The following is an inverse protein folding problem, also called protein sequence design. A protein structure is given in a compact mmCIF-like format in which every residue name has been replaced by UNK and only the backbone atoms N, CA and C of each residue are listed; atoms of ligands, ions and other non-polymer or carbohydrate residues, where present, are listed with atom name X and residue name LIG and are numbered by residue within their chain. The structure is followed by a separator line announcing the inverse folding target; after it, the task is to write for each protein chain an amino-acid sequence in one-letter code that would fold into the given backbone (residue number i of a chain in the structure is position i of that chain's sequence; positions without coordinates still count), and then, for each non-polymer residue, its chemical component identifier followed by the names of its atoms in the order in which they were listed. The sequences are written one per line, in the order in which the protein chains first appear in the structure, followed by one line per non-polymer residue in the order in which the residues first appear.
data_IF_026170962301
#
_entry.id   IF_026170962301
#
_cell.length_a   1.000
_cell.length_b   1.000
_cell.length_c   1.000
_cell.angle_alpha   90.00
_cell.angle_beta   90.00
_cell.angle_gamma   90.00
#
_symmetry.space_group_name_H-M   'P 1'
#
loop_
_entity.id
_entity.type
_entity.pdbx_description
1 polymer ?
#
# COMPACT_ATOMS: atom_id res chain seq x y z
N UNK A 1 18.98 -9.79 22.20
CA UNK A 1 18.76 -9.05 21.46
C UNK A 1 18.93 -8.92 20.75
N UNK A 2 18.86 -8.39 20.71
CA UNK A 2 18.32 -7.58 20.12
C UNK A 2 18.63 -7.38 18.68
N UNK A 3 19.42 -7.66 18.42
CA UNK A 3 20.53 -7.21 17.05
C UNK A 3 19.61 -7.24 15.89
N UNK A 4 18.25 -7.59 15.74
CA UNK A 4 17.16 -7.25 14.77
C UNK A 4 17.09 -5.59 15.04
N UNK A 5 17.27 -5.46 15.61
CA UNK A 5 16.93 -3.60 15.70
C UNK A 5 18.16 -2.97 14.53
N UNK A 6 19.17 -3.66 14.09
CA UNK A 6 20.10 -2.57 13.67
C UNK A 6 20.50 -3.19 12.39
N UNK A 7 19.63 -4.43 11.98
CA UNK A 7 19.79 -4.65 10.65
C UNK A 7 19.07 -3.97 9.54
N UNK A 8 19.51 -3.96 8.51
CA UNK A 8 18.43 -3.59 7.39
C UNK A 8 17.22 -3.96 7.41
N UNK A 9 16.16 -3.34 7.28
CA UNK A 9 14.64 -4.27 7.35
C UNK A 9 14.18 -3.80 5.53
N UNK A 10 13.61 -4.29 4.94
CA UNK A 10 13.15 -4.73 3.61
C UNK A 10 11.97 -4.26 3.70
N UNK A 11 11.35 -3.50 2.83
CA UNK A 11 9.64 -3.23 2.52
C UNK A 11 9.55 -3.35 1.55
N UNK A 12 8.36 -3.57 1.63
CA UNK A 12 7.25 -3.85 0.33
C UNK A 12 6.61 -2.60 -0.14
N UNK A 13 6.94 -1.82 -1.31
CA UNK A 13 6.57 -0.74 -1.40
C UNK A 13 5.59 -1.11 -2.77
N UNK A 14 4.08 -0.17 -3.36
CA UNK A 14 3.38 -0.21 -4.11
C UNK A 14 3.04 1.05 -4.53
N UNK A 15 3.02 0.96 -5.65
CA UNK A 15 2.14 2.61 -5.66
C UNK A 15 0.75 2.47 -6.48
N UNK A 16 -0.10 2.53 -5.79
CA UNK A 16 -1.93 2.13 -6.41
C UNK A 16 -2.66 3.19 -6.87
N UNK A 17 -3.78 2.80 -8.44
CA UNK A 17 -4.51 3.93 -9.06
C UNK A 17 -5.80 3.61 -8.88
N UNK A 18 -6.62 4.72 -8.14
CA UNK A 18 -7.61 4.00 -7.99
C UNK A 18 -8.86 5.25 -8.51
N UNK A 19 -9.98 4.92 -9.00
CA UNK A 19 -10.77 6.24 -9.17
C UNK A 19 -10.92 7.29 -8.19
N UNK A 20 -10.81 8.59 -7.95
CA UNK A 20 -11.44 9.36 -6.79
C UNK A 20 -12.58 8.71 -6.10
N UNK A 21 -13.75 8.34 -6.74
CA UNK A 21 -15.12 7.88 -6.46
C UNK A 21 -15.12 7.03 -5.23
N UNK A 22 -13.78 6.09 -5.17
CA UNK A 22 -13.75 4.83 -4.67
C UNK A 22 -12.37 4.92 -3.79
N UNK A 23 -10.95 5.83 -4.31
CA UNK A 23 -10.46 5.75 -3.10
C UNK A 23 -10.95 5.57 -1.47
N UNK A 24 -11.84 6.10 -0.65
CA UNK A 24 -12.02 6.01 0.71
C UNK A 24 -12.35 4.49 0.89
N UNK A 25 -12.65 3.49 -0.15
CA UNK A 25 -13.13 2.25 -0.01
C UNK A 25 -11.59 1.51 0.50
N UNK A 26 -10.57 1.99 -0.50
CA UNK A 26 -9.42 1.57 -0.21
C UNK A 26 -8.50 2.09 1.03
N UNK A 27 -8.80 3.08 1.60
CA UNK A 27 -8.77 3.75 3.17
C UNK A 27 -9.62 3.43 4.03
N UNK A 28 -10.41 2.74 3.90
CA UNK A 28 -11.02 2.24 4.56
C UNK A 28 -10.53 0.61 5.41
N UNK A 29 -10.38 0.13 3.98
CA UNK A 29 -9.87 -1.52 3.66
C UNK A 29 -8.68 -1.15 4.87
N UNK A 30 -7.66 -0.13 4.15
CA UNK A 30 -6.18 -0.62 4.95
C UNK A 30 -6.55 0.44 6.74
N UNK A 31 -7.11 1.16 6.75
CA UNK A 31 -7.80 1.13 8.41
C UNK A 31 -7.98 0.40 9.06
N UNK A 32 -8.93 -0.79 8.19
CA UNK A 32 -9.46 -2.01 8.71
C UNK A 32 -8.29 -3.00 9.07
N UNK A 33 -7.73 -3.01 8.21
CA UNK A 33 -6.44 -3.80 8.84
C UNK A 33 -5.02 -3.58 9.22
N UNK A 34 -5.98 -2.36 10.51
CA UNK A 34 -4.75 -1.76 11.33
C UNK A 34 -3.49 -2.79 11.59
N UNK A 35 -2.07 -1.72 11.96
CA UNK A 35 -0.53 -2.42 11.65
C UNK A 35 0.18 -3.20 10.58
N UNK A 36 -1.00 -3.39 9.26
CA UNK A 36 -0.55 -3.94 8.55
C UNK A 36 0.07 -3.48 7.81
N UNK A 37 -0.10 -1.74 7.29
CA UNK A 37 0.51 -1.33 6.07
C UNK A 37 0.53 0.15 6.52
N UNK A 38 1.41 1.00 5.91
CA UNK A 38 1.33 2.51 5.79
C UNK A 38 1.34 3.10 4.25
N UNK A 39 0.25 4.17 4.56
CA UNK A 39 -0.19 4.47 3.04
C UNK A 39 -0.30 5.99 3.66
N UNK A 40 -0.01 6.83 2.02
CA UNK A 40 -0.37 8.10 2.01
C UNK A 40 -0.82 8.38 0.68
N UNK A 41 -1.53 9.50 0.34
CA UNK A 41 -2.17 9.87 -0.91
C UNK A 41 -1.35 10.56 -1.55
N UNK A 42 -0.81 10.32 -3.03
CA UNK A 42 0.58 11.29 -3.74
C UNK A 42 -0.18 12.75 -4.10
N UNK A 43 0.56 13.80 -3.46
CA UNK A 43 -0.20 15.29 -3.54
C UNK A 43 -0.49 15.56 -5.05
N UNK A 44 0.46 14.84 -6.56
CA UNK A 44 -0.10 15.26 -7.41
C UNK A 44 -1.55 14.72 -7.90
N UNK A 45 -1.74 13.72 -7.35
CA UNK A 45 -3.02 13.00 -8.14
C UNK A 45 -4.25 13.66 -7.53
N UNK A 46 -3.98 14.59 -6.57
CA UNK A 46 -5.10 15.37 -5.61
C UNK A 46 -6.27 16.00 -6.81
N UNK A 47 -5.57 16.43 -7.83
CA UNK A 47 -6.58 17.55 -9.14
C UNK A 47 -7.02 16.68 -9.91
N UNK A 48 -6.31 15.28 -10.35
CA UNK A 48 -7.45 14.80 -11.30
C UNK A 48 -8.51 13.67 -10.65
N UNK A 49 -9.05 13.15 -11.73
CA UNK A 49 -9.99 11.73 -12.09
C UNK A 49 -9.72 10.70 -11.08
N UNK A 50 -8.27 10.51 -10.98
CA UNK A 50 -7.88 9.39 -10.23
C UNK A 50 -7.05 9.55 -8.61
N UNK A 51 -6.54 8.74 -7.76
CA UNK A 51 -5.82 9.00 -6.49
C UNK A 51 -4.96 7.91 -6.84
N UNK A 52 -3.52 8.53 -6.74
CA UNK A 52 -2.39 7.36 -6.18
C UNK A 52 -2.03 7.52 -5.16
N UNK A 53 -1.75 6.20 -4.11
CA UNK A 53 -1.28 5.98 -3.30
C UNK A 53 -0.26 5.11 -3.04
N UNK A 54 0.88 5.91 -2.21
CA UNK A 54 1.80 5.42 -1.56
C UNK A 54 1.31 4.13 -0.54
N UNK A 55 1.97 2.64 -0.80
CA UNK A 55 1.86 1.86 0.57
C UNK A 55 2.98 1.25 0.43
N UNK A 56 2.90 0.95 2.27
CA UNK A 56 4.60 0.69 2.23
C UNK A 56 3.73 -0.51 3.52
N UNK A 57 4.57 -1.63 3.50
CA UNK A 57 4.53 -2.88 4.49
C UNK A 57 5.89 -3.35 5.09
N UNK A 58 5.96 -4.12 5.94
CA UNK A 58 7.20 -5.05 6.35
C UNK A 58 7.29 -6.41 5.18
N UNK A 59 8.61 -6.40 4.96
CA UNK A 59 8.34 -7.48 3.68
C UNK A 59 7.63 -9.17 4.61
N UNK A 60 7.57 -8.97 5.42
CA UNK A 60 6.57 -10.27 6.29
C UNK A 60 5.51 -9.91 5.55
N UNK A 61 4.62 -8.58 5.64
CA UNK A 61 3.34 -8.91 5.47
C UNK A 61 2.94 -8.53 3.53
N UNK A 62 3.92 -9.10 3.01
CA UNK A 62 3.93 -8.81 1.40
C UNK A 62 2.92 -9.47 1.07
N UNK A 63 2.61 -10.74 1.29
CA UNK A 63 1.39 -11.66 0.98
C UNK A 63 0.35 -11.26 1.36
N UNK A 64 0.14 -10.96 2.36
CA UNK A 64 -1.00 -10.53 3.36
C UNK A 64 -1.32 -9.51 2.32
N UNK A 65 -0.80 -8.45 1.75
CA UNK A 65 -0.89 -7.32 1.14
C UNK A 65 -1.59 -7.50 0.04
N UNK A 66 -0.67 -8.44 -0.56
CA UNK A 66 -1.35 -8.51 -2.26
C UNK A 66 -2.30 -9.38 -2.05
N UNK A 67 -3.25 -10.43 -1.25
CA UNK A 67 -4.09 -11.31 -0.77
C UNK A 67 -5.42 -9.91 -1.00
N UNK A 68 -4.62 -8.91 0.17
CA UNK A 68 -5.77 -8.22 0.21
C UNK A 68 -6.08 -7.21 -0.67
N UNK A 69 -4.99 -7.08 -1.78
CA UNK A 69 -5.35 -6.32 -3.31
C UNK A 69 -6.35 -6.82 -3.51
N UNK A 70 -5.36 -8.14 -4.05
CA UNK A 70 -6.38 -8.81 -4.95
C UNK A 70 -8.14 -8.35 -4.84
N UNK A 71 -8.36 -8.79 -3.47
CA UNK A 71 -9.86 -8.86 -3.23
C UNK A 71 -9.95 -7.44 -3.82
N UNK A 72 -9.59 -6.77 -3.10
CA UNK A 72 -9.77 -5.27 -3.25
C UNK A 72 -10.35 -5.16 -5.09
N UNK A 73 -9.83 -5.72 -6.10
CA UNK A 73 -9.69 -6.00 -7.34
C UNK A 73 -10.78 -6.09 -8.07
N UNK A 74 -11.82 -7.14 -7.00
CA UNK A 74 -13.06 -7.78 -7.37
C UNK A 74 -13.91 -6.63 -7.24
N UNK A 75 -13.75 -5.82 -6.44
CA UNK A 75 -15.06 -4.82 -5.82
C UNK A 75 -14.43 -3.50 -6.81
N UNK A 76 -13.34 -2.98 -6.87
CA UNK A 76 -13.32 -1.81 -7.52
C UNK A 76 -12.08 -1.82 -8.42
N UNK A 77 -11.64 -0.65 -9.32
CA UNK A 77 -10.51 -0.92 -10.74
C UNK A 77 -10.09 -0.23 -9.26
N UNK A 78 -8.95 -0.76 -9.74
CA UNK A 78 -7.52 -0.41 -8.71
C UNK A 78 -6.50 -1.10 -9.66
N UNK A 79 -5.24 -0.38 -10.40
CA UNK A 79 -4.06 -0.57 -10.70
C UNK A 79 -3.21 -0.68 -9.83
N UNK A 80 -1.78 -1.59 -10.13
CA UNK A 80 -1.18 -1.05 -9.46
C UNK A 80 0.06 -0.57 -10.12
N UNK A 81 0.47 0.51 -10.41
CA UNK A 81 1.83 1.02 -11.35
C UNK A 81 3.25 0.40 -10.69
N UNK A 82 2.96 0.54 -9.76
CA UNK A 82 4.52 -0.15 -9.22
C UNK A 82 4.57 -0.77 -7.98
N UNK A 83 5.90 -1.80 -7.82
CA UNK A 83 5.52 -2.90 -6.84
C UNK A 83 7.51 -2.90 -6.99
N UNK A 84 7.43 -2.93 -5.58
CA UNK A 84 9.37 -3.00 -5.09
C UNK A 84 9.46 -3.29 -4.10
N UNK A 85 10.91 -3.82 -3.76
CA UNK A 85 11.37 -4.41 -2.81
C UNK A 85 12.10 -3.12 -1.97
N UNK A 86 12.43 -2.19 -1.12
CA UNK A 86 13.06 -1.48 -0.77
C UNK A 86 13.77 -1.81 0.32
N UNK A 87 15.16 -1.05 0.81
CA UNK A 87 15.77 -1.25 2.26
C UNK A 87 15.64 0.08 2.67
N UNK A 88 15.26 -0.24 3.99
CA UNK A 88 14.92 0.77 5.47
C UNK A 88 16.21 0.34 6.29
N UNK A 89 17.41 1.57 6.24
CA UNK A 89 17.84 1.81 7.42
C UNK A 89 17.73 2.29 8.35
#
# INVERSE_FOLDING_TARGET
MSQTYFQSKELFYLRLRVPKDEAYFVYFTFESNEGMCFYSTVDESLKGAYRDIDVKCSIEFRESLKELLARLQTEIRLDILQEEVIKDF
#
